data_IF_072516299976
#
_entry.id   IF_072516299976
#
_cell.length_a   1.000
_cell.length_b   1.000
_cell.length_c   1.000
_cell.angle_alpha   90.00
_cell.angle_beta   90.00
_cell.angle_gamma   90.00
#
_symmetry.space_group_name_H-M   'P 1'
#
loop_
_entity.id
_entity.type
_entity.pdbx_description
1 polymer ?
#
# COMPACT_ATOMS: atom_id res chain seq x y z
N UNK A 1 -32.69 -5.34 51.89
CA UNK A 1 -32.13 -4.77 50.46
C UNK A 1 -32.14 -6.12 49.34
N UNK A 2 -32.88 -5.69 48.41
CA UNK A 2 -33.59 -6.39 47.87
C UNK A 2 -32.96 -7.50 47.03
N UNK A 3 -33.21 -8.87 46.84
CA UNK A 3 -32.41 -9.66 45.34
C UNK A 3 -31.99 -9.15 44.21
N UNK A 4 -33.12 -8.87 43.79
CA UNK A 4 -33.09 -7.68 42.54
C UNK A 4 -31.69 -7.12 42.25
N UNK A 5 -31.07 -6.58 42.99
CA UNK A 5 -29.72 -5.38 43.00
C UNK A 5 -28.70 -6.84 42.79
N UNK A 6 -28.39 -8.10 43.39
CA UNK A 6 -27.24 -8.97 43.42
C UNK A 6 -27.65 -9.18 42.19
N UNK A 7 -28.41 -9.95 42.08
CA UNK A 7 -28.40 -10.30 40.29
C UNK A 7 -28.02 -9.75 38.96
N UNK A 8 -28.17 -8.26 39.02
CA UNK A 8 -27.54 -7.36 38.11
C UNK A 8 -26.20 -7.14 38.36
N UNK A 9 -25.96 -7.19 39.58
CA UNK A 9 -24.35 -6.97 39.38
C UNK A 9 -23.30 -7.81 39.05
N UNK A 10 -23.88 -9.23 38.83
CA UNK A 10 -23.47 -10.37 38.30
C UNK A 10 -23.27 -10.34 37.00
N UNK A 11 -24.81 -9.67 35.83
CA UNK A 11 -24.91 -9.43 34.82
C UNK A 11 -23.84 -9.01 34.21
N UNK A 12 -23.47 -7.85 35.07
CA UNK A 12 -22.86 -6.19 34.22
C UNK A 12 -21.20 -6.84 34.49
N UNK A 13 -20.88 -7.32 35.58
CA UNK A 13 -19.18 -8.26 35.71
C UNK A 13 -19.06 -9.54 34.56
N UNK A 14 -19.91 -10.04 34.10
CA UNK A 14 -19.95 -11.20 33.39
C UNK A 14 -19.99 -10.41 32.07
N UNK A 15 -20.78 -9.19 31.46
CA UNK A 15 -20.58 -8.28 30.37
C UNK A 15 -19.15 -7.55 29.97
N UNK A 16 -18.80 -6.96 31.07
CA UNK A 16 -17.61 -6.29 31.23
C UNK A 16 -16.44 -7.08 30.97
N UNK A 17 -16.25 -8.11 31.84
CA UNK A 17 -15.45 -9.00 31.70
C UNK A 17 -14.95 -10.17 30.46
N UNK A 18 -16.43 -10.22 29.53
CA UNK A 18 -16.28 -10.47 28.13
C UNK A 18 -16.09 -9.76 26.97
N UNK A 19 -15.99 -8.58 27.41
CA UNK A 19 -15.63 -7.27 26.18
C UNK A 19 -13.59 -7.23 26.73
N UNK A 20 -13.24 -6.89 27.90
CA UNK A 20 -12.06 -6.98 28.19
C UNK A 20 -11.15 -8.71 27.74
N UNK A 21 -11.99 -9.48 27.50
CA UNK A 21 -11.07 -10.52 27.04
C UNK A 21 -11.38 -11.11 25.90
N UNK A 22 -11.95 -10.20 25.28
CA UNK A 22 -12.66 -10.28 22.88
C UNK A 22 -11.20 -9.70 22.94
N UNK A 23 -11.19 -8.35 23.71
CA UNK A 23 -10.12 -7.48 23.01
C UNK A 23 -8.61 -7.86 23.78
N UNK A 24 -8.23 -9.00 24.27
CA UNK A 24 -7.64 -9.58 24.58
C UNK A 24 -6.62 -10.36 23.85
N UNK A 25 -8.25 -11.57 23.29
CA UNK A 25 -8.02 -12.58 22.57
C UNK A 25 -7.67 -12.18 21.16
N UNK A 26 -7.72 -11.23 20.22
CA UNK A 26 -7.55 -10.88 19.26
C UNK A 26 -6.32 -10.37 18.65
N UNK A 27 -5.41 -10.61 20.15
CA UNK A 27 -3.93 -10.37 19.55
C UNK A 27 -3.63 -8.69 19.15
N UNK A 28 -2.35 -8.59 19.50
CA UNK A 28 -1.81 -7.18 18.44
C UNK A 28 -2.39 -7.33 17.12
N UNK A 29 -2.87 -7.08 16.00
CA UNK A 29 -3.13 -6.42 14.87
C UNK A 29 -1.71 -7.18 14.34
N UNK A 30 -2.00 -8.51 13.27
CA UNK A 30 -0.93 -9.01 12.61
C UNK A 30 0.06 -8.12 11.80
N UNK A 31 0.75 -7.04 11.96
CA UNK A 31 1.36 -6.54 11.40
C UNK A 31 2.07 -7.36 10.12
N UNK A 32 2.25 -8.64 10.25
CA UNK A 32 2.52 -8.83 8.52
C UNK A 32 1.19 -8.58 7.59
N UNK A 33 -0.11 -8.86 8.02
CA UNK A 33 -1.25 -8.53 6.98
C UNK A 33 -1.19 -7.36 6.67
N UNK A 34 -0.93 -6.15 7.42
CA UNK A 34 -0.23 -5.13 7.12
C UNK A 34 0.47 -4.69 6.39
N UNK A 35 1.56 -5.14 6.65
CA UNK A 35 2.62 -4.94 5.70
C UNK A 35 2.73 -5.33 4.49
N UNK A 36 2.08 -6.61 4.18
CA UNK A 36 2.03 -7.67 3.13
C UNK A 36 0.85 -6.55 2.23
N UNK A 37 -0.33 -5.99 2.82
CA UNK A 37 -1.54 -5.12 2.12
C UNK A 37 -0.49 -3.61 1.66
N UNK A 38 0.10 -3.28 2.39
CA UNK A 38 1.12 -1.84 2.05
C UNK A 38 1.99 -2.23 0.38
N UNK A 39 2.67 -3.18 0.90
CA UNK A 39 3.45 -3.52 -0.02
C UNK A 39 2.33 -3.85 -1.34
N UNK A 40 1.50 -4.66 -1.78
CA UNK A 40 0.63 -4.86 -2.40
C UNK A 40 0.11 -3.80 -3.43
N UNK A 41 0.05 -2.61 -2.24
CA UNK A 41 -0.15 -1.14 -2.48
C UNK A 41 0.77 -0.74 -3.84
N UNK A 42 1.68 -0.81 -2.69
CA UNK A 42 3.43 -0.21 -3.55
C UNK A 42 3.14 -0.94 -5.33
N UNK A 43 3.19 -2.25 -5.08
CA UNK A 43 3.38 -3.42 -6.39
C UNK A 43 2.35 -2.62 -7.34
N UNK A 44 0.85 -2.23 -6.62
CA UNK A 44 0.31 -1.98 -7.67
C UNK A 44 0.31 -0.53 -8.71
N UNK A 45 0.94 0.44 -7.89
CA UNK A 45 1.20 1.78 -8.28
C UNK A 45 2.29 1.59 -9.09
N UNK A 46 3.34 0.94 -8.61
CA UNK A 46 4.47 0.33 -9.91
C UNK A 46 3.97 -0.38 -11.14
N UNK A 47 3.06 -0.70 -11.15
CA UNK A 47 2.68 -1.39 -12.20
C UNK A 47 1.67 -0.57 -13.44
N UNK A 48 0.63 0.37 -12.43
CA UNK A 48 0.21 1.66 -13.15
C UNK A 48 1.31 2.23 -13.42
N UNK A 49 2.44 3.11 -13.03
CA UNK A 49 2.93 3.78 -13.59
C UNK A 49 3.61 3.29 -14.41
N UNK A 50 4.29 2.36 -14.73
CA UNK A 50 4.58 1.64 -16.13
C UNK A 50 3.90 1.41 -17.23
N UNK A 51 2.56 0.78 -17.04
CA UNK A 51 1.33 1.36 -18.37
C UNK A 51 1.36 2.42 -18.69
N UNK A 52 1.36 3.46 -17.63
CA UNK A 52 0.87 4.79 -18.25
C UNK A 52 2.89 5.35 -18.99
N UNK A 53 3.61 5.01 -18.73
CA UNK A 53 4.79 5.33 -19.71
C UNK A 53 4.92 4.01 -20.91
N UNK A 54 4.13 2.86 -20.74
CA UNK A 54 3.89 2.14 -22.02
C UNK A 54 3.10 3.10 -23.08
N UNK A 55 2.09 3.85 -22.46
CA UNK A 55 1.30 4.65 -23.33
C UNK A 55 1.81 5.81 -24.17
N UNK A 56 2.43 6.59 -23.07
CA UNK A 56 3.62 7.32 -23.54
C UNK A 56 4.23 6.91 -24.56
N UNK A 57 4.91 6.35 -24.45
CA UNK A 57 6.03 5.33 -25.74
C UNK A 57 5.43 5.12 -26.79
N UNK A 58 4.09 4.50 -26.60
CA UNK A 58 3.05 4.27 -27.99
C UNK A 58 3.04 5.79 -28.59
N UNK A 59 2.83 6.84 -27.49
CA UNK A 59 2.03 7.89 -28.32
C UNK A 59 3.36 8.29 -28.92
N UNK A 60 4.32 9.17 -28.55
CA UNK A 60 5.88 9.67 -28.39
C UNK A 60 7.01 8.87 -28.64
N UNK A 61 7.26 7.72 -29.25
CA UNK A 61 7.80 7.03 -29.25
C UNK A 61 8.73 6.48 -28.11
N UNK A 62 9.71 5.36 -28.45
CA UNK A 62 10.26 4.88 -27.52
C UNK A 62 11.49 5.69 -26.93
N UNK A 63 11.91 6.29 -27.55
CA UNK A 63 13.37 7.06 -27.08
C UNK A 63 12.51 8.32 -26.51
N UNK A 64 11.02 8.96 -25.85
CA UNK A 64 10.58 9.60 -24.58
C UNK A 64 11.23 9.27 -23.56
N UNK A 65 11.66 10.11 -22.58
CA UNK A 65 11.73 10.27 -21.49
C UNK A 65 10.40 10.25 -20.46
N UNK A 66 10.29 8.89 -20.10
CA UNK A 66 9.72 8.89 -18.83
C UNK A 66 9.18 9.13 -17.66
N UNK A 67 8.77 10.43 -17.26
CA UNK A 67 8.80 10.65 -15.39
C UNK A 67 7.57 10.77 -14.91
N UNK A 68 7.65 10.89 -13.79
CA UNK A 68 6.22 11.56 -13.47
C UNK A 68 5.38 12.53 -13.89
N UNK A 69 6.21 13.65 -13.77
CA UNK A 69 5.68 15.20 -14.89
C UNK A 69 5.77 15.22 -16.18
N UNK A 70 5.98 14.07 -17.17
CA UNK A 70 6.38 13.59 -18.61
C UNK A 70 4.49 13.10 -18.76
N UNK A 71 4.22 12.42 -17.74
CA UNK A 71 2.73 11.71 -17.80
C UNK A 71 1.69 12.95 -17.88
N UNK A 72 0.53 12.80 -18.09
CA UNK A 72 -0.75 13.08 -18.02
C UNK A 72 -1.13 14.04 -16.53
N UNK A 73 -2.22 14.64 -15.86
CA UNK A 73 -2.36 14.68 -14.78
C UNK A 73 -3.44 13.41 -14.60
N UNK A 74 -4.39 13.28 -15.56
CA UNK A 74 -5.25 12.15 -15.51
C UNK A 74 -4.72 10.47 -15.29
N UNK A 75 -3.20 10.33 -15.87
CA UNK A 75 -2.37 9.09 -15.61
C UNK A 75 -1.88 9.05 -14.50
N UNK A 76 -1.57 10.35 -13.73
CA UNK A 76 -0.90 10.97 -12.87
C UNK A 76 -1.63 10.02 -11.40
N UNK A 77 -2.91 10.18 -11.30
CA UNK A 77 -3.95 10.32 -10.33
C UNK A 77 -3.83 8.61 -10.41
N UNK A 78 -3.67 7.76 -11.36
CA UNK A 78 -4.09 6.53 -11.17
C UNK A 78 -3.14 5.70 -10.80
N UNK A 79 -1.87 5.85 -10.38
CA UNK A 79 -0.44 5.43 -9.48
C UNK A 79 -0.13 6.27 -8.17
N UNK A 80 -0.60 7.62 -8.55
CA UNK A 80 0.40 8.57 -7.45
C UNK A 80 -0.68 8.55 -5.71
N UNK A 81 -0.76 7.32 -5.26
CA UNK A 81 -1.72 6.68 -3.94
C UNK A 81 -1.23 7.38 -3.11
N UNK A 82 -2.11 7.79 -1.86
CA UNK A 82 -1.68 8.54 -0.80
C UNK A 82 -0.64 7.53 -0.35
N UNK A 83 0.33 7.93 0.55
CA UNK A 83 1.20 7.37 1.80
C UNK A 83 1.80 6.86 0.68
N UNK A 84 2.20 6.60 -0.93
CA UNK A 84 3.23 5.71 -1.73
C UNK A 84 4.17 6.85 -2.31
N UNK A 85 5.59 6.93 -2.24
CA UNK A 85 6.57 7.92 -3.22
C UNK A 85 6.79 6.80 -4.28
N UNK A 86 6.74 7.19 -5.14
CA UNK A 86 6.80 6.50 -6.37
C UNK A 86 8.03 7.73 -7.60
N UNK A 87 9.13 7.31 -7.93
CA UNK A 87 9.78 8.05 -8.86
C UNK A 87 10.48 7.08 -9.93
N UNK A 88 10.74 7.76 -10.54
CA UNK A 88 11.22 7.34 -12.21
C UNK A 88 11.63 7.60 -13.18
N UNK A 89 12.84 6.88 -13.74
CA UNK A 89 13.22 8.27 -15.05
C UNK A 89 14.19 6.91 -16.10
N UNK A 90 14.21 7.28 -17.42
CA UNK A 90 14.29 6.82 -18.67
C UNK A 90 13.24 6.51 -19.73
N UNK A 91 13.99 6.03 -20.78
CA UNK A 91 13.43 5.87 -22.03
C UNK A 91 12.72 4.35 -21.69
N UNK A 92 12.34 3.71 -22.82
CA UNK A 92 11.53 2.58 -23.00
C UNK A 92 12.60 1.32 -23.20
N UNK A 93 14.06 1.62 -23.34
CA UNK A 93 14.81 0.72 -23.32
C UNK A 93 15.97 0.72 -21.51
N UNK A 94 15.82 1.60 -21.26
CA UNK A 94 16.26 1.82 -20.25
C UNK A 94 15.93 2.73 -18.95
N UNK A 95 14.27 2.35 -19.02
CA UNK A 95 13.59 3.29 -17.28
C UNK A 95 13.67 2.06 -16.79
N UNK A 96 13.44 2.67 -15.31
CA UNK A 96 13.10 2.49 -14.13
C UNK A 96 12.54 3.02 -13.53
N UNK A 97 11.54 2.66 -12.18
CA UNK A 97 11.36 3.15 -11.15
C UNK A 97 11.28 2.65 -10.30
N UNK A 98 11.39 3.06 -9.19
CA UNK A 98 11.13 2.95 -7.56
C UNK A 98 9.96 3.31 -6.81
N UNK A 99 9.36 2.89 -5.61
CA UNK A 99 8.53 3.14 -4.91
C UNK A 99 8.40 2.00 -3.50
N UNK A 100 8.40 3.16 -2.29
CA UNK A 100 8.13 2.68 -0.92
C UNK A 100 6.40 3.46 -0.69
N UNK A 101 6.06 2.54 0.28
CA UNK A 101 5.16 3.34 1.38
C UNK A 101 5.60 3.95 2.33
N UNK A 102 5.34 4.69 2.70
CA UNK A 102 5.95 5.83 3.91
C UNK A 102 5.94 5.48 5.01
N UNK A 103 5.02 4.78 5.64
CA UNK A 103 4.94 3.31 6.80
C UNK A 103 6.14 2.74 7.01
N UNK A 104 6.93 1.85 5.90
CA UNK A 104 7.61 1.00 5.16
C UNK A 104 8.81 1.72 4.85
N UNK A 105 9.57 2.69 4.64
CA UNK A 105 10.43 3.79 4.21
C UNK A 105 11.29 2.05 3.51
N UNK A 106 12.08 1.37 4.35
CA UNK A 106 13.14 0.48 4.04
C UNK A 106 12.31 -0.60 2.90
N UNK A 107 11.19 -0.75 2.44
CA UNK A 107 10.60 -1.60 1.58
C UNK A 107 10.74 -1.17 0.46
N UNK A 108 11.88 -1.00 -0.21
CA UNK A 108 11.68 -0.54 -1.67
C UNK A 108 11.72 -1.17 -2.04
N UNK A 109 10.73 -1.50 -3.47
CA UNK A 109 10.47 -1.70 -4.65
C UNK A 109 11.20 -0.95 -5.74
N UNK A 110 11.44 -2.13 -7.05
CA UNK A 110 11.76 -1.65 -8.45
C UNK A 110 11.02 -2.45 -9.17
N UNK A 111 10.71 -1.56 -10.05
CA UNK A 111 10.25 -2.01 -11.73
C UNK A 111 10.80 -2.03 -12.58
N UNK A 112 11.20 -2.74 -13.54
CA UNK A 112 12.12 -1.97 -15.04
C UNK A 112 11.41 -1.96 -15.97
N UNK A 113 11.83 -1.55 -17.63
CA UNK A 113 11.22 -1.45 -18.31
C UNK A 113 10.30 -2.90 -19.01
N UNK A 114 11.04 -4.20 -18.41
CA UNK A 114 10.10 -5.45 -18.80
C UNK A 114 8.48 -5.28 -17.78
N UNK A 115 8.46 -4.60 -16.65
CA UNK A 115 7.45 -5.06 -16.25
C UNK A 115 7.57 -5.39 -14.97
N UNK A 116 8.73 -6.22 -14.94
CA UNK A 116 9.08 -7.28 -13.31
C UNK A 116 9.16 -6.17 -12.62
N UNK A 117 8.78 -6.73 -11.10
CA UNK A 117 8.40 -5.53 -10.03
C UNK A 117 9.21 -6.85 -9.15
N UNK A 118 10.58 -6.11 -8.46
CA UNK A 118 11.43 -6.46 -7.22
C UNK A 118 11.14 -6.19 -6.15
N UNK A 119 11.69 -6.36 -5.25
CA UNK A 119 12.08 -5.56 -4.28
C UNK A 119 13.50 -5.91 -4.21
N UNK A 120 13.97 -4.17 -3.37
CA UNK A 120 15.42 -4.74 -2.91
C UNK A 120 15.70 -4.95 -1.55
N UNK A 121 16.99 -5.62 -1.34
CA UNK A 121 17.40 -6.08 -0.23
C UNK A 121 18.52 -5.52 -0.01
#
# INVERSE_FOLDING_TARGET
>A
MSEKFKNNLIGVAILVGGIVAINLWRGPPDMSMRDQSLNEMVHTSLTRFHYACQQLWGDRGPQENCTKESLSEILRNTFDLPGISISGDGNQEDWQATAHHDILPDQIFIIDASGAVSKLD
#
